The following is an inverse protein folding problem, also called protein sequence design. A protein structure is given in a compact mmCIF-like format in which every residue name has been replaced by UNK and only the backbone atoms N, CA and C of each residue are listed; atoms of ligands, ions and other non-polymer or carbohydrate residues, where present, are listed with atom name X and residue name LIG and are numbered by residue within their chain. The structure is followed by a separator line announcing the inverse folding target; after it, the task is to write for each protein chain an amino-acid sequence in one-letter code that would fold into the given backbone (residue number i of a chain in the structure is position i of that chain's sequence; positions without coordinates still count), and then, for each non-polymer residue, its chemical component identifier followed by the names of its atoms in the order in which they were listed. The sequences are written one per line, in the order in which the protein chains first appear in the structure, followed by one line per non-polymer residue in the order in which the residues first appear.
data_IF_225793142991
#
_entry.id   IF_225793142991
#
_cell.length_a   1.000
_cell.length_b   1.000
_cell.length_c   1.000
_cell.angle_alpha   90.00
_cell.angle_beta   90.00
_cell.angle_gamma   90.00
#
_symmetry.space_group_name_H-M   'P 1'
#
loop_
_entity.id
_entity.type
_entity.pdbx_description
1 polymer ?
#
# COMPACT_ATOMS: atom_id res chain seq x y z
N UNK A 1 21.28 5.74 18.74
CA UNK A 1 20.48 4.36 18.18
C UNK A 1 19.82 4.52 17.30
N UNK A 2 20.58 3.65 15.89
CA UNK A 2 19.68 3.63 14.51
C UNK A 2 18.18 2.98 14.86
N UNK A 3 17.12 3.41 14.93
CA UNK A 3 16.40 2.81 14.41
C UNK A 3 15.68 2.34 13.19
N UNK A 4 15.96 1.08 12.53
CA UNK A 4 16.09 0.35 11.72
C UNK A 4 14.77 0.44 11.30
N UNK A 5 14.29 1.71 10.09
CA UNK A 5 13.11 1.70 9.71
C UNK A 5 12.31 0.40 8.85
N UNK A 6 11.96 -0.33 10.02
CA UNK A 6 12.15 -1.66 9.11
C UNK A 6 10.50 -1.00 8.30
N UNK A 7 10.13 -2.01 7.01
CA UNK A 7 9.10 -2.04 6.12
C UNK A 7 7.95 -2.19 6.84
N UNK A 8 7.03 -1.80 7.35
CA UNK A 8 5.85 -2.29 8.36
C UNK A 8 4.46 -2.17 7.57
N UNK A 9 3.47 -3.06 7.31
CA UNK A 9 2.34 -2.57 6.78
C UNK A 9 1.45 -2.96 8.35
N UNK A 10 0.36 -2.34 8.30
CA UNK A 10 -0.88 -2.95 9.05
C UNK A 10 -2.07 -2.70 8.21
N UNK A 11 -3.03 -3.79 8.74
CA UNK A 11 -4.37 -3.26 7.88
C UNK A 11 -5.11 -3.46 9.79
N UNK A 12 -6.02 -2.10 9.45
CA UNK A 12 -7.31 -2.41 10.36
C UNK A 12 -8.55 -2.17 10.22
N UNK A 13 -9.04 -3.00 10.68
CA UNK A 13 -10.50 -3.07 10.53
C UNK A 13 -11.82 -2.00 11.48
N UNK A 14 -12.45 -1.20 10.88
CA UNK A 14 -13.83 -0.08 11.62
C UNK A 14 -15.03 -1.05 10.56
N UNK A 15 -15.86 -1.29 11.81
CA UNK A 15 -17.49 -1.92 11.71
C UNK A 15 -18.01 -0.51 11.10
N UNK A 16 -19.21 -0.02 10.73
CA UNK A 16 -19.77 1.51 10.46
C UNK A 16 -20.45 1.81 12.08
N UNK A 17 -20.02 0.80 13.49
CA UNK A 17 -21.04 0.62 14.06
C UNK A 17 -19.79 0.34 15.48
N UNK A 18 -18.52 0.51 15.13
CA UNK A 18 -17.48 0.29 16.67
C UNK A 18 -16.72 1.34 16.30
N UNK A 19 -16.55 2.05 17.72
CA UNK A 19 -15.61 3.19 17.91
C UNK A 19 -14.29 2.52 18.02
N UNK A 20 -14.05 1.11 17.90
CA UNK A 20 -12.89 0.32 18.75
C UNK A 20 -12.63 -0.17 17.04
N UNK A 21 -10.89 0.50 16.71
CA UNK A 21 -10.34 -0.22 15.18
C UNK A 21 -10.01 -1.77 16.04
N UNK A 22 -10.04 -2.93 15.09
CA UNK A 22 -9.57 -3.96 15.74
C UNK A 22 -8.64 -3.93 14.33
N UNK A 23 -7.24 -4.54 14.97
CA UNK A 23 -6.46 -4.59 13.99
C UNK A 23 -6.62 -6.31 13.95
N UNK A 24 -6.52 -6.30 12.02
CA UNK A 24 -6.46 -7.51 10.81
C UNK A 24 -5.68 -8.15 11.12
N UNK A 25 -4.49 -7.35 10.56
CA UNK A 25 -3.11 -8.25 10.24
C UNK A 25 -2.27 -6.97 10.32
N UNK A 26 -0.96 -7.52 10.91
CA UNK A 26 0.71 -7.19 11.30
C UNK A 26 1.79 -7.40 10.50
N UNK A 27 2.36 -6.60 9.90
CA UNK A 27 3.46 -7.40 8.75
C UNK A 27 4.68 -6.66 9.50
N UNK A 28 5.81 -7.31 9.68
CA UNK A 28 7.14 -6.96 9.86
C UNK A 28 7.85 -7.73 8.73
N UNK A 29 8.43 -6.87 7.79
CA UNK A 29 9.80 -7.24 7.39
C UNK A 29 10.50 -7.03 7.15
N UNK A 30 11.73 -7.72 7.47
CA UNK A 30 13.04 -7.26 7.02
C UNK A 30 13.43 -6.43 6.21
N UNK A 31 14.33 -5.39 6.68
CA UNK A 31 14.62 -4.97 5.26
C UNK A 31 15.49 -5.39 4.42
N UNK A 32 14.99 -5.65 3.17
CA UNK A 32 16.46 -6.42 2.45
C UNK A 32 17.54 -5.74 1.77
N UNK A 33 18.59 -7.13 1.78
CA UNK A 33 19.88 -6.65 2.48
C UNK A 33 20.29 -5.85 0.72
N UNK A 34 20.69 -5.01 0.91
CA UNK A 34 21.16 -4.28 -1.01
C UNK A 34 22.40 -4.09 -0.79
N UNK A 35 22.82 -4.79 -2.37
CA UNK A 35 23.92 -4.53 -3.02
C UNK A 35 24.11 -2.78 -3.34
N UNK A 36 25.33 -2.43 -3.01
CA UNK A 36 25.85 -1.13 -3.56
C UNK A 36 24.78 -0.40 -4.93
N UNK A 37 25.02 -1.19 -5.46
CA UNK A 37 24.78 -1.43 -7.23
C UNK A 37 23.09 -0.35 -7.15
N UNK A 38 22.31 -1.05 -6.59
CA UNK A 38 20.85 -1.34 -6.18
C UNK A 38 20.54 0.17 -5.59
N UNK A 39 21.75 0.50 -4.75
CA UNK A 39 20.96 2.00 -4.10
C UNK A 39 21.61 3.48 -5.05
N UNK A 40 22.21 3.43 -6.02
CA UNK A 40 22.54 4.56 -6.68
C UNK A 40 21.06 5.51 -7.41
N UNK A 41 21.32 6.94 -7.15
CA UNK A 41 20.52 7.49 -8.17
C UNK A 41 19.83 6.19 -9.30
N UNK A 42 20.59 6.42 -10.35
CA UNK A 42 19.90 6.07 -11.63
C UNK A 42 19.57 4.43 -11.71
N UNK A 43 19.87 4.14 -10.67
CA UNK A 43 18.69 2.46 -10.07
C UNK A 43 17.39 3.27 -10.11
N UNK A 44 17.08 4.60 -10.07
CA UNK A 44 15.66 4.98 -9.69
C UNK A 44 14.84 5.83 -10.89
N UNK A 45 15.57 6.12 -11.92
CA UNK A 45 15.19 6.69 -13.43
C UNK A 45 13.77 6.23 -13.93
N UNK A 46 13.78 4.74 -13.44
CA UNK A 46 12.17 4.02 -13.93
C UNK A 46 10.75 4.74 -13.47
N UNK A 47 10.91 5.77 -12.06
CA UNK A 47 9.93 6.08 -11.19
C UNK A 47 9.99 7.59 -11.90
N UNK A 48 10.27 8.05 -12.74
CA UNK A 48 10.35 9.61 -13.33
C UNK A 48 10.29 10.23 -12.52
N UNK A 49 11.21 10.37 -11.22
CA UNK A 49 10.77 11.91 -10.38
C UNK A 49 10.95 12.87 -11.14
N UNK A 50 10.44 14.07 -10.70
CA UNK A 50 10.53 15.09 -11.20
C UNK A 50 11.86 15.74 -10.72
N UNK A 51 12.65 16.86 -10.92
CA UNK A 51 13.53 17.63 -10.38
C UNK A 51 13.96 18.23 -8.81
N UNK A 52 13.06 18.33 -8.61
CA UNK A 52 12.50 18.52 -6.74
C UNK A 52 12.45 16.93 -5.88
N UNK A 53 11.94 15.96 -7.02
CA UNK A 53 11.88 14.96 -5.92
C UNK A 53 12.79 14.15 -5.95
N UNK A 54 13.67 14.48 -7.33
CA UNK A 54 15.41 14.01 -7.42
C UNK A 54 15.96 14.64 -6.29
N UNK A 55 16.05 15.60 -5.69
CA UNK A 55 16.76 16.05 -5.01
C UNK A 55 16.83 15.25 -3.32
N UNK A 56 15.49 15.11 -3.20
CA UNK A 56 14.83 14.42 -1.83
C UNK A 56 15.01 13.05 -1.96
N UNK A 57 15.96 12.21 -2.70
CA UNK A 57 15.90 10.98 -3.03
C UNK A 57 17.26 10.58 -1.83
N UNK A 58 17.02 11.10 -0.73
CA UNK A 58 17.97 10.33 0.31
C UNK A 58 18.15 8.76 0.44
N UNK A 59 19.74 8.71 0.91
CA UNK A 59 19.64 6.78 0.83
C UNK A 59 18.62 6.07 1.83
N UNK A 60 17.82 6.50 2.72
CA UNK A 60 16.66 6.07 3.28
C UNK A 60 15.32 6.13 2.55
N UNK A 61 15.37 7.07 1.69
CA UNK A 61 14.12 6.92 0.40
C UNK A 61 14.50 5.54 -0.38
N UNK A 62 15.55 5.85 -1.25
CA UNK A 62 15.95 4.69 -2.34
C UNK A 62 16.08 3.32 -1.68
N UNK A 63 16.39 3.15 0.00
CA UNK A 63 16.00 1.85 0.50
C UNK A 63 14.68 1.77 0.50
N UNK A 64 13.74 2.61 0.82
CA UNK A 64 12.49 2.15 0.88
C UNK A 64 11.57 1.93 -0.65
N UNK A 65 11.97 2.28 -1.24
CA UNK A 65 11.32 2.31 -2.62
C UNK A 65 11.85 0.91 -3.04
N UNK A 66 12.88 0.98 -3.06
CA UNK A 66 13.76 -0.60 -3.26
C UNK A 66 13.09 -1.70 -2.61
N UNK A 67 12.58 -1.62 -1.76
CA UNK A 67 11.99 -2.59 -0.98
C UNK A 67 10.22 -2.97 -1.55
N UNK A 68 9.82 -1.60 -2.30
CA UNK A 68 8.59 -2.09 -2.49
C UNK A 68 8.51 -2.20 -3.68
N UNK A 69 9.95 -2.33 -5.00
CA UNK A 69 10.00 -2.47 -6.31
C UNK A 69 10.25 -3.71 -5.79
N UNK A 70 10.86 -4.58 -5.09
CA UNK A 70 11.40 -6.02 -4.82
C UNK A 70 10.22 -6.82 -3.85
N UNK A 71 8.78 -6.29 -3.62
CA UNK A 71 8.13 -7.23 -2.94
C UNK A 71 8.10 -8.56 -3.69
N UNK A 72 8.27 -9.55 -3.19
CA UNK A 72 7.98 -11.16 -3.75
C UNK A 72 6.23 -11.25 -3.80
N UNK A 73 6.20 -11.57 -5.23
CA UNK A 73 4.79 -11.42 -5.55
C UNK A 73 3.93 -13.00 -5.06
N UNK A 74 5.06 -14.18 -4.56
CA UNK A 74 4.29 -15.18 -3.98
C UNK A 74 3.47 -15.00 -2.52
N UNK A 75 4.78 -13.87 -1.62
CA UNK A 75 4.20 -13.74 -0.46
C UNK A 75 2.91 -12.80 -0.56
N UNK A 76 3.41 -11.60 -1.09
CA UNK A 76 1.86 -10.72 -1.48
C UNK A 76 0.59 -11.47 -1.91
N UNK A 77 0.93 -12.68 -2.78
CA UNK A 77 -0.96 -13.60 -3.21
C UNK A 77 -1.04 -14.09 -1.46
N UNK A 78 0.14 -15.04 -0.85
CA UNK A 78 -0.58 -15.47 -0.02
C UNK A 78 -1.09 -14.60 1.16
N UNK A 79 -0.70 -13.73 1.52
CA UNK A 79 -0.70 -12.37 2.29
C UNK A 79 -2.68 -11.77 1.83
N UNK A 80 -2.80 -12.03 0.27
CA UNK A 80 -3.76 -11.50 -0.25
C UNK A 80 -5.03 -12.13 -0.03
N UNK A 81 -4.33 -13.82 -0.05
CA UNK A 81 -5.56 -14.80 -0.08
C UNK A 81 -5.86 -14.70 1.37
N UNK A 82 -5.28 -14.65 2.41
CA UNK A 82 -5.30 -14.67 4.13
C UNK A 82 -6.23 -13.31 4.57
N UNK A 83 -6.08 -12.30 3.83
CA UNK A 83 -6.85 -11.44 3.97
C UNK A 83 -8.37 -11.48 3.39
N UNK A 84 -8.64 -12.13 2.12
CA UNK A 84 -10.02 -12.23 1.31
C UNK A 84 -10.68 -13.20 2.23
N UNK A 85 -10.04 -14.54 3.03
CA UNK A 85 -10.28 -15.12 4.05
C UNK A 85 -10.94 -14.37 5.52
N UNK A 86 -10.53 -13.43 5.73
CA UNK A 86 -10.65 -12.63 6.86
C UNK A 86 -12.06 -11.69 6.97
N UNK A 87 -11.69 -11.57 5.89
CA UNK A 87 -13.19 -10.81 5.02
C UNK A 87 -14.91 -11.42 5.12
N UNK A 88 -14.29 -12.54 4.31
CA UNK A 88 -15.18 -13.57 4.51
C UNK A 88 -16.17 -13.84 5.92
N UNK A 89 -14.93 -13.80 6.74
CA UNK A 89 -15.30 -13.99 8.01
C UNK A 89 -16.21 -12.84 8.70
N UNK A 90 -16.24 -11.86 8.17
CA UNK A 90 -16.76 -10.94 8.71
C UNK A 90 -18.15 -10.52 8.78
N UNK A 91 -19.36 -10.76 9.49
CA UNK A 91 -20.31 -10.91 9.55
C UNK A 91 -21.31 -9.51 9.36
N UNK A 92 -20.51 -8.07 9.12
CA UNK A 92 -20.86 -7.09 8.48
C UNK A 92 -20.53 -6.80 7.00
N UNK A 93 -21.63 -6.35 6.13
CA UNK A 93 -21.38 -6.15 4.56
C UNK A 93 -21.01 -5.10 4.55
N UNK A 94 -21.22 -4.01 5.22
CA UNK A 94 -20.42 -2.73 4.86
C UNK A 94 -19.01 -2.37 5.82
N UNK A 95 -17.77 -2.41 5.02
CA UNK A 95 -16.44 -2.51 6.15
C UNK A 95 -15.86 -1.43 5.49
N UNK A 96 -15.16 -0.91 6.67
CA UNK A 96 -14.04 -0.16 6.57
C UNK A 96 -12.52 0.12 6.75
N UNK A 97 -11.64 -0.43 5.87
CA UNK A 97 -10.34 -0.52 6.47
C UNK A 97 -9.24 0.66 6.23
N UNK A 98 -8.35 0.02 7.04
CA UNK A 98 -6.99 1.26 7.20
C UNK A 98 -6.44 0.62 6.69
N UNK A 99 -5.50 0.79 5.71
CA UNK A 99 -4.16 -0.06 5.72
C UNK A 99 -2.58 1.14 5.42
N UNK A 100 -1.74 1.06 5.68
CA UNK A 100 -0.91 1.33 5.53
C UNK A 100 0.62 0.61 5.29
N UNK A 101 1.02 1.22 4.08
CA UNK A 101 2.89 0.51 3.33
C UNK A 101 2.13 -0.53 3.18
N UNK A 102 2.54 -1.81 2.81
CA UNK A 102 2.67 -3.36 2.76
C UNK A 102 1.38 -3.76 2.89
N UNK A 103 0.43 -3.43 3.68
CA UNK A 103 -0.77 -3.63 4.12
C UNK A 103 -1.85 -3.53 3.03
N UNK A 104 -1.60 -1.91 2.29
CA UNK A 104 -2.30 -1.31 1.36
C UNK A 104 -1.61 -2.31 -0.15
N UNK A 105 -0.40 -2.72 0.09
CA UNK A 105 -0.43 -3.44 -1.36
C UNK A 105 -0.83 -5.17 -1.33
N UNK A 106 -1.38 -5.18 -0.43
CA UNK A 106 -2.00 -6.65 0.26
C UNK A 106 -3.09 -6.45 -0.27
N UNK A 107 -4.40 -5.54 0.03
CA UNK A 107 -5.64 -5.03 0.06
C UNK A 107 -5.64 -4.98 -1.35
N UNK A 108 -4.99 -4.10 -2.05
CA UNK A 108 -5.05 -4.13 -4.04
C UNK A 108 -5.02 -5.67 -4.25
N UNK A 109 -4.19 -6.47 -4.00
CA UNK A 109 -3.91 -7.38 -4.56
C UNK A 109 -5.11 -8.60 -4.31
N UNK A 110 -5.75 -8.16 -2.97
CA UNK A 110 -6.95 -8.73 -2.74
C UNK A 110 -8.18 -8.30 -3.61
N UNK A 111 -8.14 -6.90 -3.50
CA UNK A 111 -9.18 -6.18 -3.75
C UNK A 111 -9.37 -6.70 -5.86
N UNK A 112 -7.74 -6.59 -6.42
CA UNK A 112 -7.57 -6.99 -8.08
C UNK A 112 -7.33 -8.46 -8.12
N UNK A 113 -7.64 -9.25 -7.33
CA UNK A 113 -7.93 -10.66 -7.36
C UNK A 113 -9.31 -10.98 -7.73
N UNK A 114 -10.16 -10.29 -7.56
CA UNK A 114 -11.30 -10.47 -7.67
C UNK A 114 -12.44 -11.51 -7.15
N UNK A 115 -11.39 -12.08 -6.03
CA UNK A 115 -12.09 -13.22 -4.72
C UNK A 115 -12.77 -12.85 -3.71
N UNK A 116 -13.13 -11.19 -3.76
CA UNK A 116 -13.93 -10.49 -2.58
C UNK A 116 -15.46 -10.87 -2.50
N UNK A 117 -15.97 -11.33 -1.46
CA UNK A 117 -17.26 -11.64 -1.17
C UNK A 117 -18.40 -10.70 -1.68
N UNK A 118 -19.42 -11.24 -3.23
CA UNK A 118 -20.17 -10.32 -3.42
C UNK A 118 -20.72 -9.27 -2.45
N UNK A 119 -21.47 -10.14 -1.98
CA UNK A 119 -22.38 -9.42 -0.59
C UNK A 119 -21.25 -8.35 -0.04
N UNK A 120 -20.07 -8.02 0.02
CA UNK A 120 -18.89 -7.11 0.97
C UNK A 120 -18.89 -5.73 -0.26
N UNK A 121 -19.26 -4.82 0.57
CA UNK A 121 -19.16 -3.39 0.33
C UNK A 121 -17.93 -2.95 0.84
N UNK A 122 -16.66 -2.53 0.50
CA UNK A 122 -15.41 -1.75 1.29
C UNK A 122 -14.73 -0.82 1.22
N UNK A 123 -14.92 0.18 1.51
CA UNK A 123 -13.50 1.66 1.73
C UNK A 123 -12.61 1.10 1.92
N UNK A 124 -11.75 1.35 1.18
CA UNK A 124 -10.04 1.39 1.61
C UNK A 124 -9.63 2.71 1.76
N UNK A 125 -8.97 2.85 2.76
CA UNK A 125 -8.07 3.84 3.00
C UNK A 125 -6.94 3.52 3.24
N UNK A 126 -5.96 3.81 2.56
CA UNK A 126 -4.77 3.76 2.21
C UNK A 126 -3.67 5.03 2.69
N UNK A 127 -2.83 5.04 3.39
CA UNK A 127 -2.17 5.67 3.57
C UNK A 127 -0.52 5.23 3.47
N UNK A 128 0.08 6.49 2.90
CA UNK A 128 1.96 6.27 2.72
C UNK A 128 2.46 5.32 1.88
N UNK A 129 1.32 4.79 1.30
CA UNK A 129 1.89 3.72 0.11
C UNK A 129 2.45 4.30 -1.16
N UNK A 130 3.38 3.72 -2.00
CA UNK A 130 3.63 4.00 -2.88
C UNK A 130 3.23 3.74 -4.37
N UNK A 131 1.81 3.93 -4.66
CA UNK A 131 0.78 3.33 -5.50
C UNK A 131 1.95 2.53 -6.66
N UNK A 132 2.79 4.33 -7.31
CA UNK A 132 3.28 4.01 -8.85
C UNK A 132 3.91 2.11 -9.07
N UNK A 133 4.66 2.17 -7.70
CA UNK A 133 5.06 1.39 -7.70
C UNK A 133 4.44 -0.28 -7.18
N UNK A 134 3.35 -0.13 -7.38
CA UNK A 134 1.72 -1.68 -7.07
C UNK A 134 2.42 -2.49 -8.29
N UNK A 135 2.52 -4.04 -7.72
CA UNK A 135 3.18 -4.60 -9.48
C UNK A 135 2.19 -4.91 -10.28
N UNK A 136 1.83 -4.58 -11.50
CA UNK A 136 0.97 -4.54 -12.59
C UNK A 136 0.44 -6.04 -12.88
N UNK A 137 1.06 -6.79 -12.44
CA UNK A 137 0.88 -8.31 -12.37
C UNK A 137 -0.44 -8.18 -11.91
N UNK A 138 -0.55 -7.84 -10.87
CA UNK A 138 -1.85 -7.90 -10.04
C UNK A 138 -3.05 -7.24 -10.41
N UNK A 139 -2.56 -6.26 -11.31
CA UNK A 139 -4.12 -5.14 -11.72
C UNK A 139 -4.36 -5.72 -13.52
N UNK A 140 -4.87 -7.31 -12.63
CA UNK A 140 -5.28 -8.05 -13.78
C UNK A 140 -6.90 -7.91 -14.14
N UNK A 141 -7.78 -7.97 -13.00
CA UNK A 141 -9.11 -7.96 -13.33
C UNK A 141 -9.67 -6.35 -12.85
N UNK A 142 -10.78 -5.79 -13.02
CA UNK A 142 -11.32 -4.35 -13.16
C UNK A 142 -12.28 -4.94 -11.59
N UNK A 143 -11.63 -4.09 -10.62
CA UNK A 143 -12.41 -4.36 -8.92
C UNK A 143 -13.83 -3.83 -9.47
N UNK A 144 -14.83 -4.82 -8.82
CA UNK A 144 -16.28 -4.23 -8.48
C UNK A 144 -16.48 -2.98 -8.22
N UNK A 145 -17.46 -1.83 -8.63
CA UNK A 145 -17.73 -0.80 -8.65
C UNK A 145 -18.01 -0.09 -7.30
N UNK A 146 -18.52 -1.48 -6.29
CA UNK A 146 -18.88 -1.01 -5.04
C UNK A 146 -17.86 -1.11 -3.58
N UNK A 147 -16.67 -0.99 -4.10
CA UNK A 147 -15.45 -0.69 -3.57
C UNK A 147 -15.02 0.43 -4.03
N UNK A 148 -14.50 1.08 -2.76
CA UNK A 148 -13.85 1.96 -2.53
C UNK A 148 -12.40 2.52 -2.28
N UNK A 149 -11.77 3.28 -2.88
CA UNK A 149 -10.23 3.38 -2.38
C UNK A 149 -10.34 4.98 -2.57
N UNK A 150 -9.64 5.52 -0.96
CA UNK A 150 -9.56 6.75 -0.78
C UNK A 150 -7.70 6.62 -0.29
N UNK A 151 -7.06 7.56 -0.62
CA UNK A 151 -5.60 7.55 -0.68
C UNK A 151 -5.37 8.81 -0.39
N UNK A 152 -4.75 8.82 1.25
CA UNK A 152 -4.21 9.83 2.07
C UNK A 152 -3.10 10.13 2.08
N UNK A 153 -2.11 11.12 1.51
CA UNK A 153 -0.67 11.00 2.28
C UNK A 153 -0.77 11.92 3.40
N UNK A 154 -0.14 11.68 4.43
CA UNK A 154 0.74 12.25 5.71
C UNK A 154 1.35 13.22 5.49
N UNK A 155 1.14 14.49 6.23
CA UNK A 155 2.05 15.22 5.68
C UNK A 155 3.76 14.85 6.40
N UNK A 156 3.98 14.41 7.27
CA UNK A 156 5.10 13.24 7.85
C UNK A 156 5.51 12.32 7.31
N UNK A 157 4.61 11.90 6.11
CA UNK A 157 5.29 10.88 5.57
C UNK A 157 6.47 10.71 5.05
N UNK A 158 7.36 9.98 4.58
CA UNK A 158 8.68 8.98 3.52
C UNK A 158 8.08 9.54 1.95
N UNK A 159 7.05 9.57 1.96
CA UNK A 159 6.27 9.94 0.40
C UNK A 159 5.57 10.64 0.38
N UNK A 160 5.85 11.91 1.66
CA UNK A 160 5.34 13.48 1.23
C UNK A 160 6.21 14.32 -0.02
N UNK A 161 7.34 13.63 0.27
CA UNK A 161 8.06 14.65 -1.08
C UNK A 161 8.07 14.42 -2.34
N UNK A 162 7.38 12.98 -2.88
CA UNK A 162 7.68 12.27 -3.83
C UNK A 162 5.98 11.90 -4.64
N UNK A 163 5.51 12.91 -5.15
CA UNK A 163 4.16 13.23 -5.97
C UNK A 163 3.74 12.26 -6.72
N UNK A 164 4.94 12.47 -7.41
CA UNK A 164 5.18 11.14 -8.71
C UNK A 164 4.63 9.40 -8.40
N UNK A 165 4.70 9.49 -7.06
CA UNK A 165 4.66 8.26 -6.91
C UNK A 165 3.23 8.11 -6.03
N UNK A 166 2.28 8.59 -5.92
CA UNK A 166 0.92 8.61 -5.55
C UNK A 166 -0.09 8.01 -6.13
N UNK A 167 0.12 8.04 -7.37
CA UNK A 167 -0.82 7.50 -8.41
C UNK A 167 -0.63 6.50 -8.99
N UNK A 168 -1.50 5.58 -10.15
CA UNK A 168 -1.09 4.70 -10.77
C UNK A 168 -2.29 4.42 -11.66
N UNK A 169 -1.88 4.41 -13.10
CA UNK A 169 -2.58 4.65 -13.97
C UNK A 169 -4.19 3.71 -14.30
N UNK A 170 -3.64 2.92 -13.59
CA UNK A 170 -4.63 1.22 -13.52
C UNK A 170 -5.70 1.39 -12.25
N UNK A 171 -5.12 2.41 -11.56
CA UNK A 171 -5.91 2.27 -9.80
C UNK A 171 -6.41 2.97 -9.90
N UNK A 172 -8.04 3.42 -9.83
CA UNK A 172 -9.03 4.44 -9.41
C UNK A 172 -9.00 4.87 -7.60
N UNK A 173 -8.28 5.58 -7.74
CA UNK A 173 -8.54 5.76 -6.19
C UNK A 173 -8.96 8.05 -6.22
N UNK A 174 -9.37 7.86 -5.24
CA UNK A 174 -10.05 9.31 -4.60
C UNK A 174 -9.19 9.61 -3.97
N UNK A 175 -8.23 11.18 -4.16
CA UNK A 175 -7.04 11.39 -3.31
C UNK A 175 -7.82 12.11 -2.31
N UNK A 176 -7.85 12.27 -1.30
CA UNK A 176 -7.88 13.60 -0.22
C UNK A 176 -6.89 13.98 0.68
N UNK A 177 -6.66 15.29 0.38
CA UNK A 177 -5.35 15.95 1.41
C UNK A 177 -6.04 15.92 2.86
N UNK A 178 -5.17 14.97 3.81
CA UNK A 178 -5.84 15.10 5.13
C UNK A 178 -5.44 16.11 5.92
N UNK A 179 -6.61 16.91 6.06
CA UNK A 179 -6.54 18.23 6.71
C UNK A 179 -5.95 17.86 8.10
N UNK A 180 -4.86 18.98 8.08
CA UNK A 180 -4.46 19.13 9.41
C UNK A 180 -5.20 19.29 10.37
#
# INVERSE_FOLDING_TARGET
MNKSSNFKGKIFFSAENFATKKTLMSYYAEPLEMSFDQTIMSSFDFLNLNPDEKKQLSSRHRKMLNNYRHINPFALNVDAQEFVESIAKCKSDKIIIHAHDYGAYICLAALYSGKIPSDKKIEFHFESSPLALFPKTFLKNTPKTDHKIVFHVQEDSWLGPFSTLYSNDKIKCFYRPKAA
#
